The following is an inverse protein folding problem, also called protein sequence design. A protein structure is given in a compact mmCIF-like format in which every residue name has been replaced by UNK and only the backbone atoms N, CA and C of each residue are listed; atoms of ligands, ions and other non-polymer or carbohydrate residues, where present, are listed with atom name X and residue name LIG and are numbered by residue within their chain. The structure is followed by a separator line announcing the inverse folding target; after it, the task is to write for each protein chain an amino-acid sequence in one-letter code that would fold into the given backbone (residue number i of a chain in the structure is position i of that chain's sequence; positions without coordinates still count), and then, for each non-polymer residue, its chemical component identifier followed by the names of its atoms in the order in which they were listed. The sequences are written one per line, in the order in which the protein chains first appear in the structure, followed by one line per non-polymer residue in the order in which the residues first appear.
data_IF_379168787063
#
_entry.id   IF_379168787063
#
_cell.length_a   1.000
_cell.length_b   1.000
_cell.length_c   1.000
_cell.angle_alpha   90.00
_cell.angle_beta   90.00
_cell.angle_gamma   90.00
#
_symmetry.space_group_name_H-M   'P 1'
#
loop_
_entity.id
_entity.type
_entity.pdbx_description
1 polymer ?
#
# COMPACT_ATOMS: atom_id res chain seq x y z
N UNK A 1 -33.54 40.53 -25.08
CA UNK A 1 -34.30 39.49 -24.44
C UNK A 1 -33.40 38.87 -23.43
N UNK A 2 -33.57 39.36 -22.27
CA UNK A 2 -32.63 38.54 -21.01
C UNK A 2 -32.84 36.96 -20.99
N UNK A 3 -32.23 36.09 -21.34
CA UNK A 3 -32.46 34.62 -21.18
C UNK A 3 -32.67 34.51 -19.83
N UNK A 4 -33.86 34.85 -18.89
CA UNK A 4 -34.27 33.92 -17.49
C UNK A 4 -33.77 32.62 -17.52
N UNK A 5 -32.77 32.09 -17.78
CA UNK A 5 -32.31 30.70 -17.23
C UNK A 5 -32.20 30.78 -15.73
N UNK A 6 -33.27 30.76 -14.54
CA UNK A 6 -33.41 30.34 -13.48
C UNK A 6 -32.43 29.22 -13.44
N UNK A 7 -31.66 28.84 -12.78
CA UNK A 7 -31.43 27.71 -12.74
C UNK A 7 -32.44 27.03 -12.01
N UNK A 8 -32.36 25.62 -12.04
CA UNK A 8 -33.79 24.85 -11.06
C UNK A 8 -33.53 25.26 -9.75
N UNK A 9 -34.79 26.02 -9.23
CA UNK A 9 -35.19 25.90 -7.75
C UNK A 9 -34.51 24.39 -7.02
N UNK A 10 -33.64 24.54 -6.05
CA UNK A 10 -33.13 23.15 -5.61
C UNK A 10 -34.71 23.05 -4.22
N UNK A 11 -35.63 21.98 -4.37
CA UNK A 11 -36.66 21.76 -3.59
C UNK A 11 -35.86 20.45 -2.57
N UNK A 12 -36.85 20.04 -1.58
CA UNK A 12 -36.19 19.18 -0.83
C UNK A 12 -34.64 19.30 -0.47
N UNK A 13 -33.70 20.07 -0.33
CA UNK A 13 -32.71 19.91 -0.22
C UNK A 13 -32.34 20.30 1.34
N UNK A 14 -33.27 20.53 2.23
CA UNK A 14 -32.98 20.70 3.55
C UNK A 14 -32.19 19.70 4.33
N UNK A 15 -32.20 18.23 4.24
CA UNK A 15 -31.40 17.69 4.54
C UNK A 15 -29.46 18.12 4.47
N UNK A 16 -29.63 18.64 3.41
CA UNK A 16 -27.94 19.18 3.12
C UNK A 16 -28.16 20.83 3.00
N UNK A 17 -28.87 21.31 4.21
CA UNK A 17 -28.26 22.96 4.39
C UNK A 17 -29.26 23.42 3.59
N UNK A 18 -30.32 23.03 2.90
CA UNK A 18 -30.94 23.93 2.56
C UNK A 18 -30.59 24.34 0.71
N UNK A 19 -31.67 25.12 -0.17
CA UNK A 19 -31.41 25.19 -1.51
C UNK A 19 -30.09 25.58 -2.13
N UNK A 20 -29.23 26.51 -0.81
CA UNK A 20 -28.32 27.50 -0.77
C UNK A 20 -26.78 25.99 -1.38
N UNK A 21 -27.22 25.39 -0.43
CA UNK A 21 -25.98 24.27 -0.38
C UNK A 21 -26.37 22.77 -1.29
N UNK A 22 -26.89 23.11 -1.98
CA UNK A 22 -27.39 21.98 -3.15
C UNK A 22 -26.48 22.00 -3.95
N UNK A 23 -25.84 21.17 -4.50
CA UNK A 23 -24.73 20.30 -5.10
C UNK A 23 -23.09 20.54 -4.67
N UNK A 24 -22.62 21.29 -3.33
CA UNK A 24 -21.79 21.57 -2.51
C UNK A 24 -22.45 19.80 -1.29
N UNK A 25 -23.28 19.76 -0.54
CA UNK A 25 -23.56 19.11 0.52
C UNK A 25 -24.46 17.42 -0.17
N UNK A 26 -25.22 18.08 -1.28
CA UNK A 26 -25.72 16.73 -2.05
C UNK A 26 -25.04 16.78 -3.15
N UNK A 27 -24.58 15.74 -3.29
CA UNK A 27 -23.68 15.18 -4.84
C UNK A 27 -24.59 14.40 -5.34
N UNK A 28 -25.72 13.87 -5.29
CA UNK A 28 -26.19 13.23 -6.53
C UNK A 28 -27.86 14.06 -6.44
N UNK A 29 -28.03 14.36 -7.96
CA UNK A 29 -29.17 15.86 -8.03
C UNK A 29 -29.80 14.94 -9.13
N UNK A 30 -31.20 14.82 -8.62
CA UNK A 30 -32.28 14.56 -10.10
C UNK A 30 -33.66 15.99 -10.53
N UNK A 31 -33.34 16.00 -11.60
CA UNK A 31 -34.33 17.24 -11.78
C UNK A 31 -36.14 16.58 -12.31
N UNK A 32 -36.21 16.78 -11.01
CA UNK A 32 -38.20 16.42 -10.98
C UNK A 32 -39.46 17.86 -11.67
N UNK A 33 -40.08 17.12 -12.37
CA UNK A 33 -41.11 18.46 -12.77
C UNK A 33 -42.30 18.34 -11.77
N UNK A 34 -42.14 19.29 -11.15
CA UNK A 34 -43.67 19.78 -10.47
C UNK A 34 -44.28 20.79 -10.76
N UNK A 35 -45.54 20.35 -10.89
CA UNK A 35 -46.61 21.85 -11.37
C UNK A 35 -46.45 22.71 -12.74
N UNK A 36 -45.34 21.90 -13.22
CA UNK A 36 -44.58 22.78 -14.74
C UNK A 36 -43.30 24.00 -14.69
N UNK A 37 -42.85 23.16 -13.53
CA UNK A 37 -41.25 23.87 -13.06
C UNK A 37 -40.29 22.88 -12.56
N UNK A 38 -39.46 22.90 -13.04
CA UNK A 38 -38.21 22.05 -12.75
C UNK A 38 -37.83 22.49 -11.26
N UNK A 39 -37.84 20.91 -10.31
CA UNK A 39 -37.50 21.20 -9.22
C UNK A 39 -36.41 20.47 -8.74
N UNK A 40 -34.98 20.69 -8.04
CA UNK A 40 -34.01 19.35 -8.09
C UNK A 40 -34.36 18.52 -6.72
N UNK A 41 -34.49 17.43 -6.76
CA UNK A 41 -34.70 16.39 -5.73
C UNK A 41 -32.78 15.55 -5.11
N UNK A 42 -32.97 15.32 -4.31
CA UNK A 42 -32.02 14.50 -3.87
C UNK A 42 -31.71 13.12 -3.83
N UNK A 43 -30.86 12.32 -4.08
CA UNK A 43 -30.57 11.02 -4.50
C UNK A 43 -30.04 10.47 -3.71
N UNK A 44 -29.13 10.97 -3.28
CA UNK A 44 -28.05 10.86 -2.15
C UNK A 44 -26.81 11.52 -1.80
N UNK A 45 -26.19 11.26 -0.50
CA UNK A 45 -25.53 12.31 -0.12
C UNK A 45 -24.03 11.99 -0.67
N UNK A 46 -22.77 12.62 -0.54
CA UNK A 46 -21.39 12.08 -0.55
C UNK A 46 -20.95 11.48 1.03
N UNK A 47 -21.53 11.53 1.89
CA UNK A 47 -21.45 10.66 3.02
C UNK A 47 -21.62 9.45 3.50
N UNK A 48 -23.03 9.34 2.47
CA UNK A 48 -23.46 7.40 2.01
C UNK A 48 -22.85 6.76 0.77
N UNK A 49 -21.97 7.30 0.26
CA UNK A 49 -21.23 6.54 -0.94
C UNK A 49 -20.99 4.92 -0.63
N UNK A 50 -21.49 4.08 -1.07
CA UNK A 50 -20.92 2.69 -0.90
C UNK A 50 -20.21 2.58 -2.21
N UNK A 51 -18.81 1.88 -2.06
CA UNK A 51 -17.91 1.51 -3.59
C UNK A 51 -18.21 -0.21 -3.34
N UNK A 52 -18.67 -0.63 -4.41
CA UNK A 52 -18.24 -2.56 -4.17
C UNK A 52 -17.88 -2.22 -5.96
N UNK A 53 -17.30 -3.73 -5.81
CA UNK A 53 -16.77 -4.52 -7.41
C UNK A 53 -17.77 -4.46 -8.16
N UNK A 54 -17.44 -4.19 -9.35
CA UNK A 54 -19.07 -4.28 -10.82
C UNK A 54 -19.34 -5.90 -10.90
N UNK A 55 -17.96 -6.61 -11.03
CA UNK A 55 -18.10 -7.85 -11.37
C UNK A 55 -17.27 -8.96 -10.45
N UNK A 56 -17.55 -9.70 -9.24
CA UNK A 56 -16.88 -10.38 -8.63
C UNK A 56 -15.77 -11.17 -9.36
N UNK A 57 -16.45 -11.81 -10.46
CA UNK A 57 -15.33 -13.00 -11.25
C UNK A 57 -14.46 -12.15 -11.76
N UNK A 58 -14.71 -11.07 -12.17
CA UNK A 58 -13.65 -10.22 -12.87
C UNK A 58 -13.56 -8.59 -12.83
N UNK A 59 -12.51 -8.48 -11.45
CA UNK A 59 -12.22 -7.43 -10.96
C UNK A 59 -11.64 -6.28 -11.97
N UNK A 60 -10.96 -6.77 -12.60
CA UNK A 60 -10.54 -5.90 -14.22
C UNK A 60 -11.24 -4.94 -14.79
N UNK A 61 -12.95 -5.17 -14.98
CA UNK A 61 -14.27 -4.86 -15.31
C UNK A 61 -14.94 -3.30 -14.94
N UNK A 62 -14.44 -3.20 -13.72
CA UNK A 62 -14.81 -1.79 -13.07
C UNK A 62 -14.91 -1.80 -11.51
N UNK A 63 -15.51 -0.65 -11.22
CA UNK A 63 -15.77 -0.69 -10.04
C UNK A 63 -17.80 0.55 -9.71
N UNK A 64 -18.54 -0.06 -8.75
CA UNK A 64 -19.78 0.58 -9.20
C UNK A 64 -19.94 0.91 -7.66
N UNK A 65 -20.59 2.46 -7.90
CA UNK A 65 -20.35 3.60 -6.82
C UNK A 65 -21.57 3.63 -6.56
N UNK A 66 -22.80 3.76 -5.18
CA UNK A 66 -23.77 3.20 -4.97
C UNK A 66 -24.14 4.69 -3.90
N UNK A 67 -24.73 5.50 -4.23
CA UNK A 67 -25.19 6.73 -3.23
C UNK A 67 -26.35 6.63 -2.88
N UNK A 68 -27.10 7.01 -1.73
CA UNK A 68 -28.47 6.77 -1.24
C UNK A 68 -28.55 7.96 -0.48
N UNK A 69 -30.02 8.49 -0.28
CA UNK A 69 -30.43 9.08 0.53
C UNK A 69 -31.28 8.70 2.04
N UNK A 70 -30.52 8.80 3.50
CA UNK A 70 -31.25 8.20 4.25
C UNK A 70 -32.24 8.92 4.99
N UNK A 71 -33.02 10.11 4.42
CA UNK A 71 -34.51 10.51 5.02
C UNK A 71 -35.34 10.87 4.47
N UNK A 72 -35.80 10.11 3.21
CA UNK A 72 -37.20 9.78 3.33
C UNK A 72 -37.64 8.41 2.15
N UNK A 73 -38.19 7.59 2.81
CA UNK A 73 -39.13 6.67 2.16
C UNK A 73 -39.96 7.33 0.58
N UNK A 74 -40.09 6.40 -0.36
CA UNK A 74 -38.75 5.57 -0.47
C UNK A 74 -37.64 6.10 -0.81
N UNK A 75 -36.44 5.44 -0.17
CA UNK A 75 -35.40 5.48 -0.14
C UNK A 75 -34.55 5.45 -1.94
N UNK A 76 -34.52 6.67 -2.33
CA UNK A 76 -33.94 7.52 -3.52
C UNK A 76 -31.97 6.76 -3.33
N UNK A 77 -31.87 5.97 -4.76
CA UNK A 77 -30.27 5.46 -5.00
C UNK A 77 -30.04 6.16 -6.36
N UNK A 78 -28.32 6.20 -6.63
CA UNK A 78 -28.04 6.46 -7.80
C UNK A 78 -26.94 5.23 -7.63
N UNK A 79 -26.69 4.98 -8.79
CA UNK A 79 -25.74 3.44 -8.73
C UNK A 79 -24.74 4.36 -9.92
N UNK A 80 -23.64 4.32 -9.83
CA UNK A 80 -22.39 4.59 -11.42
C UNK A 80 -21.80 3.39 -11.24
N UNK A 81 -21.65 3.38 -12.03
CA UNK A 81 -20.91 2.31 -12.99
C UNK A 81 -20.03 2.58 -13.66
N UNK A 82 -18.23 2.23 -13.17
CA UNK A 82 -17.38 2.92 -13.38
C UNK A 82 -16.61 1.98 -14.31
N UNK A 83 -16.72 1.68 -15.86
CA UNK A 83 -16.32 0.74 -16.61
C UNK A 83 -14.68 1.04 -16.93
N UNK A 84 -13.70 0.22 -16.30
CA UNK A 84 -12.72 0.13 -16.90
C UNK A 84 -11.95 0.36 -18.24
N UNK A 85 -11.22 2.00 -18.31
CA UNK A 85 -11.05 2.34 -20.11
C UNK A 85 -9.71 2.59 -19.91
N UNK A 86 -8.67 2.84 -20.69
CA UNK A 86 -7.50 2.66 -20.36
C UNK A 86 -7.07 3.94 -21.67
N UNK A 87 -8.00 4.19 -22.09
CA UNK A 87 -7.62 4.97 -23.63
C UNK A 87 -8.33 6.72 -23.46
N UNK A 88 -8.78 6.63 -21.95
CA UNK A 88 -9.45 8.05 -21.87
C UNK A 88 -10.63 7.66 -20.96
N UNK A 89 -11.11 9.23 -20.71
CA UNK A 89 -12.14 9.45 -19.50
C UNK A 89 -13.61 9.89 -20.68
N UNK A 90 -14.11 8.94 -20.77
CA UNK A 90 -15.63 8.96 -21.30
C UNK A 90 -16.84 9.30 -20.61
N UNK A 91 -17.04 10.47 -20.69
CA UNK A 91 -18.34 10.78 -19.63
C UNK A 91 -19.71 9.93 -19.66
N UNK A 92 -20.79 10.14 -18.81
CA UNK A 92 -21.78 8.96 -18.66
C UNK A 92 -22.40 8.94 -20.44
N UNK A 93 -22.86 7.56 -20.37
CA UNK A 93 -23.37 7.17 -21.90
C UNK A 93 -24.92 7.46 -22.21
N UNK A 94 -25.31 7.24 -20.73
CA UNK A 94 -26.99 7.86 -20.33
C UNK A 94 -27.05 7.42 -19.12
N UNK A 95 -28.33 7.48 -18.66
CA UNK A 95 -29.04 7.67 -17.04
C UNK A 95 -30.03 6.93 -17.39
N UNK A 96 -30.57 5.50 -17.03
CA UNK A 96 -31.36 5.16 -16.67
C UNK A 96 -32.12 4.70 -15.29
N UNK A 97 -33.07 4.90 -15.17
CA UNK A 97 -34.07 4.91 -14.61
C UNK A 97 -34.89 3.25 -13.92
N UNK A 98 -34.13 2.61 -12.77
CA UNK A 98 -34.56 0.89 -12.74
C UNK A 98 -35.44 1.36 -12.01
N UNK A 99 -35.99 2.24 -11.13
CA UNK A 99 -37.11 2.15 -10.44
C UNK A 99 -38.22 3.15 -10.25
N UNK A 100 -38.79 3.43 -9.24
CA UNK A 100 -39.46 5.02 -8.69
C UNK A 100 -38.74 5.84 -8.92
N UNK A 101 -37.28 5.55 -7.65
CA UNK A 101 -36.41 6.70 -7.24
C UNK A 101 -34.86 6.03 -8.16
N UNK A 102 -35.00 5.24 -8.37
CA UNK A 102 -33.47 4.67 -8.63
C UNK A 102 -32.74 4.88 -9.92
N UNK A 103 -32.19 5.14 -10.42
CA UNK A 103 -30.86 5.75 -10.86
C UNK A 103 -29.85 4.95 -11.29
N UNK A 104 -29.47 4.46 -12.68
CA UNK A 104 -28.25 3.47 -12.99
C UNK A 104 -27.62 5.02 -14.02
N UNK A 105 -25.96 4.93 -14.09
CA UNK A 105 -25.07 5.09 -15.16
C UNK A 105 -24.39 4.12 -15.37
N UNK A 106 -23.85 4.56 -16.56
CA UNK A 106 -22.29 3.81 -17.26
C UNK A 106 -21.25 4.71 -17.53
N UNK A 107 -20.19 4.98 -16.71
CA UNK A 107 -18.82 5.54 -16.98
C UNK A 107 -17.70 5.05 -16.93
N UNK A 108 -16.91 5.61 -18.26
CA UNK A 108 -15.81 5.08 -18.45
C UNK A 108 -14.43 5.18 -17.83
N UNK A 109 -13.89 5.37 -17.20
CA UNK A 109 -12.73 6.02 -16.95
C UNK A 109 -11.16 5.00 -16.39
N UNK A 110 -10.32 5.84 -16.68
CA UNK A 110 -9.02 5.01 -16.08
C UNK A 110 -8.78 4.66 -14.49
N UNK A 111 -9.14 5.49 -14.04
CA UNK A 111 -9.27 4.95 -12.73
C UNK A 111 -10.25 4.37 -12.18
N UNK A 112 -11.10 3.60 -13.19
CA UNK A 112 -11.84 2.20 -12.81
C UNK A 112 -11.10 0.89 -13.12
N UNK A 113 -9.69 1.31 -13.52
CA UNK A 113 -8.78 0.28 -13.62
C UNK A 113 -8.59 -0.67 -12.52
N UNK A 114 -8.56 -1.81 -11.81
CA UNK A 114 -8.07 -2.18 -10.91
C UNK A 114 -6.05 -1.98 -11.39
N UNK A 115 -5.91 -1.53 -10.59
CA UNK A 115 -4.23 -2.20 -10.72
C UNK A 115 -3.73 -3.31 -8.99
N UNK A 116 -3.06 -4.27 -9.87
CA UNK A 116 -2.81 -5.08 -9.25
C UNK A 116 -1.46 -4.78 -8.15
N UNK A 117 -2.12 -4.18 -7.53
CA UNK A 117 -0.96 -3.59 -6.16
C UNK A 117 -0.39 -5.16 -5.49
N UNK A 118 0.26 -5.64 -6.41
CA UNK A 118 1.02 -7.10 -5.42
C UNK A 118 2.08 -6.18 -4.46
N UNK A 119 1.34 -5.69 -3.46
CA UNK A 119 2.15 -6.22 -2.42
C UNK A 119 2.71 -7.88 -1.69
N UNK A 120 3.82 -7.79 -2.88
CA UNK A 120 3.85 -9.29 -2.63
C UNK A 120 4.94 -9.26 -0.87
N UNK A 121 3.85 -10.09 -0.07
CA UNK A 121 3.91 -10.39 1.06
C UNK A 121 4.99 -11.54 0.79
N UNK A 122 6.25 -11.34 0.40
CA UNK A 122 7.08 -12.74 0.50
C UNK A 122 7.61 -12.64 1.72
N UNK A 123 6.54 -13.59 2.69
CA UNK A 123 6.87 -13.48 4.47
C UNK A 123 8.14 -14.91 4.10
N UNK A 124 9.19 -14.26 4.86
CA UNK A 124 10.44 -14.91 4.95
C UNK A 124 9.68 -16.28 5.32
N UNK A 125 10.43 -17.29 4.49
CA UNK A 125 9.47 -18.87 4.66
C UNK A 125 9.86 -19.44 5.79
N UNK A 126 9.42 -20.39 6.23
CA UNK A 126 9.94 -21.39 7.20
C UNK A 126 11.58 -21.68 7.11
N UNK A 127 12.01 -21.99 6.28
CA UNK A 127 13.78 -21.94 6.34
C UNK A 127 14.32 -20.50 6.46
N UNK A 128 13.94 -19.27 6.29
CA UNK A 128 14.00 -18.18 6.61
C UNK A 128 14.61 -17.64 8.00
N UNK A 129 13.27 -18.10 8.46
CA UNK A 129 12.95 -18.04 9.93
C UNK A 129 13.64 -18.50 10.19
N UNK A 130 14.05 -19.62 10.48
CA UNK A 130 14.87 -20.89 10.80
C UNK A 130 16.75 -20.57 10.84
N UNK A 131 17.04 -19.73 9.46
CA UNK A 131 18.72 -19.43 9.50
C UNK A 131 18.85 -17.88 10.36
N UNK A 132 17.45 -16.78 10.90
CA UNK A 132 17.36 -16.01 11.70
C UNK A 132 17.92 -16.00 12.98
N UNK A 133 17.18 -17.45 13.67
CA UNK A 133 17.08 -18.05 14.98
C UNK A 133 18.48 -18.59 14.82
N UNK A 134 19.06 -19.19 14.40
CA UNK A 134 20.57 -19.69 14.36
C UNK A 134 21.62 -18.91 14.50
N UNK A 135 21.24 -17.39 13.55
CA UNK A 135 22.24 -16.39 13.52
C UNK A 135 22.14 -15.71 14.62
N UNK A 136 21.14 -15.76 15.45
CA UNK A 136 20.66 -14.74 16.87
C UNK A 136 21.30 -15.61 17.92
N UNK A 137 21.12 -17.40 18.08
CA UNK A 137 21.95 -18.06 18.76
C UNK A 137 23.09 -18.03 18.65
N UNK A 138 23.60 -18.23 17.76
CA UNK A 138 25.18 -17.93 17.54
C UNK A 138 25.76 -16.64 17.81
N UNK A 139 25.22 -15.32 17.63
CA UNK A 139 25.25 -14.04 18.02
C UNK A 139 25.76 -14.05 19.76
N UNK A 140 24.41 -14.46 20.22
CA UNK A 140 24.31 -14.63 21.78
C UNK A 140 25.21 -15.56 22.04
N UNK A 141 25.74 -16.73 21.89
CA UNK A 141 26.79 -17.30 22.03
C UNK A 141 27.92 -16.65 22.07
N UNK A 142 28.69 -15.98 21.23
CA UNK A 142 29.71 -15.43 20.89
C UNK A 142 29.70 -13.98 21.74
N UNK A 143 29.05 -13.38 22.01
CA UNK A 143 28.70 -11.95 23.06
C UNK A 143 29.00 -12.54 24.21
N UNK A 144 28.46 -13.54 24.75
CA UNK A 144 28.18 -14.29 25.96
C UNK A 144 29.62 -14.65 26.35
N UNK A 145 29.86 -15.59 25.57
CA UNK A 145 31.65 -16.51 26.08
C UNK A 145 33.15 -15.27 25.61
N UNK A 146 32.50 -14.53 24.89
CA UNK A 146 33.83 -13.00 24.63
C UNK A 146 33.57 -12.17 25.94
N UNK A 147 32.24 -11.85 26.72
CA UNK A 147 32.69 -11.31 27.44
C UNK A 147 32.60 -12.11 29.27
N UNK A 148 32.64 -13.38 28.81
CA UNK A 148 33.00 -13.96 30.08
C UNK A 148 34.37 -14.33 29.99
N UNK A 149 34.96 -14.60 28.85
CA UNK A 149 36.71 -14.76 28.83
C UNK A 149 37.45 -12.95 28.85
N UNK A 150 36.99 -11.99 28.86
CA UNK A 150 37.40 -10.60 28.93
C UNK A 150 37.29 -10.42 30.21
N UNK A 151 36.23 -10.48 30.67
CA UNK A 151 36.25 -10.05 32.10
C UNK A 151 36.86 -10.99 33.46
N UNK A 152 36.20 -12.44 33.16
CA UNK A 152 36.98 -13.22 34.55
C UNK A 152 38.50 -13.68 34.17
N UNK A 153 38.85 -13.93 32.44
CA UNK A 153 40.38 -14.38 32.91
C UNK A 153 41.28 -13.63 32.10
N UNK A 154 40.73 -12.38 31.95
CA UNK A 154 41.59 -11.12 31.28
C UNK A 154 42.52 -11.26 30.11
N UNK A 155 41.68 -12.62 29.13
CA UNK A 155 42.50 -12.46 27.93
C UNK A 155 42.01 -11.80 26.81
N UNK A 156 43.21 -11.18 26.46
CA UNK A 156 42.90 -9.42 25.79
C UNK A 156 43.13 -9.83 24.18
N UNK A 157 42.36 -9.83 23.36
CA UNK A 157 43.48 -10.22 21.65
C UNK A 157 42.16 -11.03 20.78
N UNK A 158 42.98 -11.71 19.80
CA UNK A 158 41.57 -12.82 18.68
C UNK A 158 40.99 -13.88 19.48
N UNK A 159 41.78 -14.65 21.32
CA UNK A 159 41.60 -15.47 21.68
C UNK A 159 40.16 -15.35 22.95
N UNK A 160 39.51 -14.02 22.86
CA UNK A 160 38.47 -13.69 23.56
C UNK A 160 37.45 -14.65 23.01
N UNK A 161 37.10 -14.87 21.62
CA UNK A 161 36.12 -15.56 21.26
C UNK A 161 36.51 -17.02 21.54
N UNK A 162 35.55 -17.44 22.15
CA UNK A 162 34.91 -19.09 22.18
C UNK A 162 35.44 -20.32 21.03
N UNK A 163 35.79 -20.88 21.52
CA UNK A 163 36.35 -22.09 20.73
C UNK A 163 36.95 -21.79 19.04
N UNK A 164 38.05 -20.61 19.02
CA UNK A 164 38.39 -20.33 17.74
C UNK A 164 38.81 -21.95 17.20
N UNK A 165 39.69 -22.47 17.23
CA UNK A 165 40.72 -24.06 16.73
C UNK A 165 39.47 -24.43 16.18
N UNK A 166 38.28 -24.81 16.85
CA UNK A 166 37.18 -25.36 16.77
C UNK A 166 36.56 -24.89 14.78
N UNK A 167 36.79 -23.52 15.28
CA UNK A 167 35.90 -22.49 13.49
C UNK A 167 36.94 -22.43 12.95
N UNK A 168 38.36 -22.64 13.33
CA UNK A 168 39.02 -22.35 12.19
C UNK A 168 39.34 -24.23 11.55
N UNK A 169 39.12 -25.20 11.95
CA UNK A 169 38.93 -26.35 11.76
C UNK A 169 37.90 -26.70 10.80
N UNK A 170 36.65 -26.04 10.37
CA UNK A 170 35.55 -26.44 9.66
C UNK A 170 35.93 -25.85 8.59
N UNK A 171 35.78 -27.06 7.31
CA UNK A 171 36.37 -27.18 5.97
C UNK A 171 36.47 -26.29 4.76
N UNK A 172 37.43 -26.48 4.46
CA UNK A 172 38.01 -25.28 3.49
C UNK A 172 37.32 -24.47 2.57
N UNK A 173 35.87 -24.46 2.29
CA UNK A 173 35.37 -23.59 1.78
C UNK A 173 35.05 -22.16 2.43
N UNK A 174 34.76 -22.32 4.16
CA UNK A 174 34.86 -21.20 5.05
C UNK A 174 35.37 -20.40 5.39
N UNK A 175 36.93 -21.03 5.11
CA UNK A 175 38.41 -20.48 5.78
C UNK A 175 38.65 -19.20 5.15
N UNK A 176 38.18 -18.98 3.66
CA UNK A 176 38.40 -17.95 2.87
C UNK A 176 37.75 -16.46 3.46
N UNK A 177 36.48 -16.75 4.21
CA UNK A 177 35.66 -15.85 4.47
C UNK A 177 35.99 -15.52 5.77
N UNK A 178 36.14 -16.45 6.55
CA UNK A 178 37.17 -15.82 8.26
C UNK A 178 38.58 -15.26 8.10
N UNK A 179 39.21 -16.01 6.84
CA UNK A 179 40.96 -15.29 6.99
C UNK A 179 40.61 -14.16 6.54
N UNK A 180 39.54 -13.80 5.56
CA UNK A 180 39.20 -12.26 5.48
C UNK A 180 38.60 -11.19 6.45
N UNK A 181 37.57 -11.79 6.92
CA UNK A 181 37.05 -11.01 8.63
C UNK A 181 38.28 -10.76 9.21
N UNK A 182 38.90 -11.67 9.65
CA UNK A 182 40.31 -12.00 10.70
C UNK A 182 41.09 -10.93 10.02
N UNK A 183 41.45 -11.12 8.92
CA UNK A 183 42.43 -9.62 8.67
C UNK A 183 41.64 -8.49 8.62
N UNK A 184 40.63 -8.34 8.41
CA UNK A 184 40.57 -7.12 8.35
C UNK A 184 39.92 -6.32 10.05
N UNK A 185 39.54 -7.57 10.59
CA UNK A 185 39.57 -7.24 12.83
C UNK A 185 41.39 -6.73 12.46
N UNK A 186 42.26 -7.92 12.35
CA UNK A 186 43.64 -7.62 12.72
C UNK A 186 44.12 -6.17 12.51
N UNK A 187 44.07 -5.79 11.55
CA UNK A 187 44.37 -4.10 11.19
C UNK A 187 45.59 -4.81 9.86
N UNK A 188 46.40 -3.49 9.78
CA UNK A 188 47.53 -4.09 9.08
C UNK A 188 49.03 -3.70 9.85
N UNK A 189 49.49 -4.70 10.79
CA UNK A 189 50.97 -4.77 11.11
C UNK A 189 51.71 -4.35 10.63
N UNK A 190 52.44 -3.52 10.79
CA UNK A 190 53.93 -2.79 10.05
C UNK A 190 55.13 -3.55 10.00
N UNK A 191 55.09 -4.21 8.88
CA UNK A 191 56.34 -4.97 8.99
C UNK A 191 57.38 -4.79 8.85
N UNK A 192 58.47 -4.99 9.82
CA UNK A 192 59.48 -4.02 9.70
C UNK A 192 60.64 -4.65 8.29
N UNK A 193 60.98 -4.48 7.48
CA UNK A 193 61.11 -4.42 6.33
C UNK A 193 62.92 -4.39 6.57
N UNK A 194 63.74 -5.63 7.19
CA UNK A 194 64.90 -5.60 7.20
C UNK A 194 65.89 -5.47 5.49
N UNK A 195 66.74 -5.06 5.42
CA UNK A 195 67.41 -4.72 4.31
C UNK A 195 68.54 -6.24 4.13
N UNK A 196 68.38 -7.11 2.89
CA UNK A 196 69.65 -7.35 2.28
C UNK A 196 69.72 -7.59 1.18
N UNK A 197 71.18 -6.90 0.12
CA UNK A 197 71.11 -7.31 -0.72
C UNK A 197 72.77 -8.15 -0.56
N UNK A 198 73.38 -8.75 -1.89
CA UNK A 198 73.27 -8.77 -3.31
C UNK A 198 73.69 -10.68 -3.28
N UNK A 199 73.28 -10.73 -4.62
CA UNK A 199 74.77 -11.27 -5.45
C UNK A 199 74.28 -11.79 -6.82
N UNK A 200 74.76 -10.58 -7.55
CA UNK A 200 74.40 -11.23 -9.12
C UNK A 200 75.64 -12.42 -9.54
N UNK A 201 75.18 -12.96 -10.78
CA UNK A 201 75.77 -13.81 -11.66
C UNK A 201 76.00 -13.27 -13.08
#
# INVERSE_FOLDING_TARGET
MLFNHDPPRCAECSECGGPSRCGTECSALAARNAGGYHVCSTLGHASSTNVSILDKQNPFKGVIVRMSSSGKDPSCSLSVSILCDSNGAQGPDSVEKLGTCDYATTLRHPSGCATIISIGGKGFGWFGTLIIIIICLFGAYLLAGTVYRYFFLGVHGIEAIPNLDLWASLPHRTQIFFSSLVRQFSGPSTSHRNSYSPVNS
#
